data_IF_052984684165
#
_entry.id   IF_052984684165
#
_cell.length_a   1.000
_cell.length_b   1.000
_cell.length_c   1.000
_cell.angle_alpha   90.00
_cell.angle_beta   90.00
_cell.angle_gamma   90.00
#
_symmetry.space_group_name_H-M   'P 1'
#
loop_
_entity.id
_entity.type
_entity.pdbx_description
1 polymer ?
#
# COMPACT_ATOMS: atom_id res chain seq x y z
N UNK A 1 -28.91 5.01 28.29
CA UNK A 1 -28.15 4.39 29.54
C UNK A 1 -26.93 5.45 29.72
N UNK A 2 -26.93 5.14 31.37
CA UNK A 2 -25.94 5.95 31.70
C UNK A 2 -24.60 5.18 31.97
N UNK A 3 -23.50 5.82 31.04
CA UNK A 3 -21.82 5.61 30.75
C UNK A 3 -21.23 5.15 32.14
N UNK A 4 -21.97 5.70 33.78
CA UNK A 4 -21.73 5.31 34.78
C UNK A 4 -22.01 3.69 34.89
N UNK A 5 -22.93 3.10 34.44
CA UNK A 5 -23.18 1.96 34.47
C UNK A 5 -22.26 1.04 33.65
N UNK A 6 -21.50 1.25 33.02
CA UNK A 6 -20.93 0.64 32.01
C UNK A 6 -19.35 -0.06 32.72
N UNK A 7 -19.34 -1.56 32.68
CA UNK A 7 -17.60 -1.85 32.75
C UNK A 7 -16.40 -0.61 32.00
N UNK A 8 -15.93 -0.92 32.64
CA UNK A 8 -13.83 0.02 32.45
C UNK A 8 -13.81 -0.37 31.26
N UNK A 9 -13.67 -1.97 30.62
CA UNK A 9 -13.83 -1.95 28.74
C UNK A 9 -14.84 -1.51 27.95
N UNK A 10 -16.28 -1.05 28.71
CA UNK A 10 -17.46 -0.84 27.16
C UNK A 10 -17.02 0.91 27.68
N UNK A 11 -16.79 1.64 28.55
CA UNK A 11 -16.21 2.51 28.67
C UNK A 11 -15.06 3.06 27.61
N UNK A 12 -14.16 2.35 27.84
CA UNK A 12 -13.07 2.69 27.00
C UNK A 12 -13.40 2.25 25.39
N UNK A 13 -14.25 1.57 25.15
CA UNK A 13 -14.76 1.68 23.60
C UNK A 13 -15.73 2.78 23.30
N UNK A 14 -16.16 2.87 24.24
CA UNK A 14 -17.46 4.86 24.00
C UNK A 14 -16.44 5.68 23.86
N UNK A 15 -15.38 5.60 24.50
CA UNK A 15 -14.15 6.78 24.49
C UNK A 15 -13.52 7.07 23.22
N UNK A 16 -13.12 5.21 22.53
CA UNK A 16 -12.69 5.47 21.74
C UNK A 16 -13.06 5.59 20.31
N UNK A 17 -14.19 5.23 20.31
CA UNK A 17 -15.52 5.57 19.15
C UNK A 17 -15.63 7.01 19.54
N UNK A 18 -15.72 7.69 20.15
CA UNK A 18 -16.47 9.54 20.37
C UNK A 18 -15.38 9.95 20.19
N UNK A 19 -13.53 9.43 20.27
CA UNK A 19 -12.03 10.11 19.78
C UNK A 19 -12.46 10.13 18.23
N UNK A 20 -12.58 8.63 17.83
CA UNK A 20 -12.77 8.43 16.13
C UNK A 20 -13.69 9.42 15.54
N UNK A 21 -14.86 9.78 15.77
CA UNK A 21 -16.40 10.33 15.38
C UNK A 21 -15.71 11.86 15.82
N UNK A 22 -14.60 12.17 16.61
CA UNK A 22 -14.66 14.08 17.04
C UNK A 22 -16.55 14.11 18.10
N UNK A 23 -16.83 13.49 18.43
CA UNK A 23 -18.13 13.67 19.13
C UNK A 23 -17.68 13.43 20.48
N UNK A 24 -19.16 13.75 21.63
CA UNK A 24 -18.77 13.59 22.75
C UNK A 24 -19.36 12.12 23.62
N UNK A 25 -18.82 11.54 24.39
CA UNK A 25 -19.60 10.29 25.23
C UNK A 25 -20.97 10.10 25.04
N UNK A 26 -21.86 11.25 25.98
CA UNK A 26 -23.03 11.18 25.71
C UNK A 26 -23.57 11.43 24.61
N UNK A 27 -22.95 11.81 23.42
CA UNK A 27 -23.60 12.02 21.45
C UNK A 27 -23.37 10.16 21.40
N UNK A 28 -22.15 9.13 21.68
CA UNK A 28 -22.33 8.50 21.15
C UNK A 28 -22.98 7.00 22.02
N UNK A 29 -23.47 7.58 23.17
CA UNK A 29 -24.69 6.54 24.25
C UNK A 29 -25.85 7.24 23.37
N UNK A 30 -26.30 7.97 22.86
CA UNK A 30 -27.20 8.71 22.40
C UNK A 30 -27.79 7.97 20.80
N UNK A 31 -26.77 7.59 20.01
CA UNK A 31 -26.38 6.75 19.00
C UNK A 31 -26.22 5.42 18.65
N UNK A 32 -25.37 5.09 19.95
CA UNK A 32 -25.36 3.64 19.77
C UNK A 32 -25.15 3.06 21.24
N UNK A 33 -26.02 3.54 22.47
CA UNK A 33 -25.94 3.43 23.74
C UNK A 33 -26.59 1.91 23.85
N UNK A 34 -27.34 1.23 23.14
CA UNK A 34 -27.45 0.08 23.81
C UNK A 34 -26.30 -0.90 24.09
N UNK A 35 -26.93 -1.62 25.64
CA UNK A 35 -25.74 -2.70 25.90
C UNK A 35 -25.07 -3.44 24.73
N UNK A 36 -26.05 -4.12 23.67
CA UNK A 36 -25.44 -5.04 22.44
C UNK A 36 -25.11 -4.23 21.40
N UNK A 37 -24.89 -2.78 21.48
CA UNK A 37 -24.14 -1.96 20.68
C UNK A 37 -22.78 -1.91 20.92
N UNK A 38 -22.97 -0.94 22.34
CA UNK A 38 -21.71 -1.25 23.11
C UNK A 38 -20.28 -2.59 23.13
N UNK A 39 -20.99 -3.92 23.49
CA UNK A 39 -20.52 -4.80 23.89
C UNK A 39 -19.87 -5.02 22.29
N UNK A 40 -20.41 -4.61 20.99
CA UNK A 40 -19.68 -5.29 19.96
C UNK A 40 -19.14 -3.80 19.18
N UNK A 41 -18.70 -2.92 19.64
CA UNK A 41 -17.60 -1.87 19.75
C UNK A 41 -16.66 -2.38 19.36
N UNK A 42 -15.42 -1.84 18.21
CA UNK A 42 -14.22 -2.08 18.09
C UNK A 42 -13.76 -1.43 19.26
N UNK A 43 -12.47 -1.72 20.01
CA UNK A 43 -11.27 -1.38 20.95
C UNK A 43 -10.85 0.15 20.27
N UNK A 44 -10.23 -0.40 19.32
CA UNK A 44 -9.77 1.45 18.74
C UNK A 44 -10.10 1.34 17.04
N UNK A 45 -9.73 2.35 16.63
CA UNK A 45 -10.37 2.66 15.00
C UNK A 45 -9.05 3.82 14.31
N UNK A 46 -8.13 2.71 14.35
CA UNK A 46 -6.72 3.27 13.52
C UNK A 46 -7.69 4.12 12.08
N UNK A 47 -6.31 4.66 11.73
CA UNK A 47 -6.11 5.47 10.72
C UNK A 47 -6.65 5.37 9.23
N UNK A 48 -6.44 3.58 9.01
CA UNK A 48 -7.58 2.70 7.90
C UNK A 48 -8.47 2.99 7.87
N UNK A 49 -9.60 2.96 9.20
CA UNK A 49 -10.87 2.90 9.13
C UNK A 49 -11.46 4.52 9.40
N UNK A 50 -10.50 5.49 9.72
CA UNK A 50 -11.14 6.97 9.63
C UNK A 50 -10.67 7.96 8.50
N UNK A 51 -9.96 6.89 7.75
CA UNK A 51 -9.38 8.36 6.93
C UNK A 51 -10.03 8.48 5.43
N UNK A 52 -11.20 7.50 5.26
CA UNK A 52 -12.63 7.86 3.92
C UNK A 52 -13.30 9.06 4.44
N UNK A 53 -13.26 9.23 6.23
CA UNK A 53 -13.80 10.36 6.91
C UNK A 53 -13.77 12.29 6.61
N UNK A 54 -12.41 11.95 5.69
CA UNK A 54 -11.34 12.80 4.88
C UNK A 54 -11.48 13.01 3.84
N UNK A 55 -11.98 12.48 3.03
CA UNK A 55 -12.31 12.17 1.58
C UNK A 55 -13.41 12.07 1.02
N UNK A 56 -13.71 12.85 -0.33
CA UNK A 56 -14.79 12.84 -1.11
C UNK A 56 -14.66 11.79 -2.28
N UNK A 57 -15.75 11.06 -1.99
CA UNK A 57 -16.14 10.19 -3.07
C UNK A 57 -17.71 10.49 -3.68
N UNK A 58 -16.88 10.65 -5.27
CA UNK A 58 -18.26 10.84 -5.99
C UNK A 58 -19.44 10.08 -6.26
N UNK A 59 -19.01 8.25 -6.39
CA UNK A 59 -20.00 7.45 -6.77
C UNK A 59 -19.21 6.64 -5.93
N UNK A 60 -19.68 5.16 -5.70
CA UNK A 60 -19.52 3.89 -5.83
C UNK A 60 -20.46 3.12 -5.83
N UNK A 61 -19.56 1.58 -6.37
CA UNK A 61 -20.90 0.47 -6.77
C UNK A 61 -19.91 -0.86 -6.99
N UNK A 62 -20.88 -2.17 -7.26
CA UNK A 62 -19.89 -3.14 -7.21
C UNK A 62 -20.21 -3.37 -9.31
N UNK A 63 -18.80 -3.32 -9.83
CA UNK A 63 -19.55 -4.12 -11.26
C UNK A 63 -18.19 -5.21 -11.35
N UNK A 64 -18.89 -6.05 -12.19
CA UNK A 64 -18.54 -7.43 -12.78
C UNK A 64 -17.88 -8.07 -11.68
N UNK A 65 -18.73 -8.32 -9.98
CA UNK A 65 -18.05 -8.98 -8.99
C UNK A 65 -16.72 -7.69 -8.11
N UNK A 66 -16.70 -7.24 -8.56
CA UNK A 66 -15.75 -6.12 -8.11
C UNK A 66 -16.18 -4.64 -7.23
N UNK A 67 -16.10 -4.34 -5.83
CA UNK A 67 -16.19 -3.13 -5.89
C UNK A 67 -15.19 -1.88 -5.90
N UNK A 68 -15.70 -0.95 -5.73
CA UNK A 68 -15.29 0.02 -7.19
C UNK A 68 -15.60 1.63 -6.68
N UNK A 69 -15.21 2.50 -6.25
CA UNK A 69 -15.05 4.00 -5.90
C UNK A 69 -14.58 5.40 -7.18
N UNK A 70 -15.52 5.99 -7.14
CA UNK A 70 -15.38 7.07 -8.21
C UNK A 70 -14.61 8.15 -7.79
N UNK A 71 -13.81 8.64 -8.02
CA UNK A 71 -13.12 9.97 -7.56
C UNK A 71 -13.84 11.28 -8.21
N UNK A 72 -13.45 12.56 -7.60
CA UNK A 72 -13.95 13.73 -7.87
C UNK A 72 -12.93 13.99 -9.26
N UNK A 73 -11.99 13.76 -9.57
CA UNK A 73 -11.10 13.79 -10.95
C UNK A 73 -11.42 12.71 -11.94
N UNK A 74 -12.69 12.17 -11.45
CA UNK A 74 -13.27 10.95 -12.46
C UNK A 74 -12.38 9.41 -12.68
N UNK A 75 -11.64 9.42 -11.48
CA UNK A 75 -10.85 8.06 -11.66
C UNK A 75 -11.44 7.31 -10.92
N UNK A 76 -12.14 5.79 -11.52
CA UNK A 76 -12.61 4.81 -11.23
C UNK A 76 -11.68 3.74 -10.29
N UNK A 77 -11.30 3.42 -9.42
CA UNK A 77 -10.61 2.05 -8.71
C UNK A 77 -11.35 0.92 -7.73
N UNK A 78 -10.90 0.02 -8.46
CA UNK A 78 -11.79 -1.15 -7.82
C UNK A 78 -10.65 -1.72 -6.83
N UNK A 79 -11.34 -2.12 -5.69
CA UNK A 79 -10.79 -3.26 -4.47
C UNK A 79 -11.34 -4.33 -4.15
N UNK A 80 -11.09 -4.52 -3.23
CA UNK A 80 -11.51 -6.10 -2.68
C UNK A 80 -12.66 -5.59 -1.79
N UNK A 81 -13.94 -6.77 -1.72
CA UNK A 81 -14.49 -6.59 -0.36
C UNK A 81 -14.04 -6.87 0.84
N UNK A 82 -15.06 -6.20 2.14
CA UNK A 82 -14.89 -6.18 3.02
C UNK A 82 -14.53 -7.31 3.66
N UNK A 83 -13.17 -7.73 4.81
CA UNK A 83 -13.45 -8.19 5.41
C UNK A 83 -14.74 -8.45 6.68
N UNK A 84 -15.12 -9.80 7.11
CA UNK A 84 -16.09 -9.97 8.25
C UNK A 84 -16.43 -8.78 9.31
N UNK A 85 -15.14 -8.62 9.31
CA UNK A 85 -15.17 -7.82 11.21
C UNK A 85 -14.95 -5.97 10.63
N UNK A 86 -14.62 -5.83 9.44
CA UNK A 86 -15.17 -4.32 8.36
C UNK A 86 -16.52 -3.50 8.87
N UNK A 87 -17.55 -4.86 8.16
CA UNK A 87 -18.93 -4.51 8.35
C UNK A 87 -18.91 -3.45 9.89
N UNK A 88 -18.48 -4.35 11.22
CA UNK A 88 -18.36 -3.47 12.40
C UNK A 88 -18.45 -2.29 12.47
N UNK A 89 -16.90 -1.78 12.01
CA UNK A 89 -16.30 -0.67 11.41
C UNK A 89 -16.93 0.13 10.63
N UNK A 90 -17.76 -0.18 9.53
CA UNK A 90 -18.63 0.50 9.15
C UNK A 90 -20.23 0.83 9.70
N UNK A 91 -20.90 0.05 10.82
CA UNK A 91 -21.88 0.22 11.22
C UNK A 91 -21.14 1.54 12.23
N UNK A 92 -20.22 2.11 12.81
CA UNK A 92 -20.27 2.69 13.78
C UNK A 92 -19.66 3.97 13.31
N UNK A 93 -18.98 4.15 12.12
CA UNK A 93 -18.53 5.32 10.98
C UNK A 93 -18.97 5.45 9.54
N UNK A 94 -19.60 4.72 9.54
CA UNK A 94 -20.03 4.70 7.92
C UNK A 94 -21.11 5.71 7.24
N UNK A 95 -21.71 6.61 8.34
CA UNK A 95 -22.56 7.52 8.34
C UNK A 95 -21.74 9.16 8.54
N UNK A 96 -20.12 8.80 8.86
CA UNK A 96 -19.44 9.93 8.57
C UNK A 96 -18.75 9.95 7.07
N UNK A 97 -18.48 8.79 6.51
CA UNK A 97 -18.34 8.50 5.10
C UNK A 97 -19.16 9.32 3.63
N UNK A 98 -18.26 9.51 2.93
CA UNK A 98 -19.51 10.16 1.70
C UNK A 98 -20.79 9.25 1.36
N UNK A 99 -22.14 9.58 1.41
CA UNK A 99 -23.17 9.45 0.83
C UNK A 99 -22.89 8.32 -0.12
N UNK A 100 -22.00 8.41 -0.87
CA UNK A 100 -21.58 7.18 -1.62
C UNK A 100 -21.23 6.19 -1.54
N UNK A 101 -20.80 6.07 -0.34
CA UNK A 101 -19.83 5.17 -0.02
C UNK A 101 -20.91 3.70 0.84
N UNK A 102 -20.92 2.33 0.42
CA UNK A 102 -21.92 1.60 1.20
C UNK A 102 -21.09 0.53 1.78
N UNK A 103 -21.48 -0.15 2.09
CA UNK A 103 -21.33 -1.47 3.40
C UNK A 103 -20.35 -2.35 2.54
N UNK A 104 -20.61 -2.62 1.70
CA UNK A 104 -19.81 -3.45 0.54
C UNK A 104 -18.50 -2.73 -0.29
N UNK A 105 -18.85 -0.99 -0.47
CA UNK A 105 -17.62 -0.45 -0.86
C UNK A 105 -17.03 -0.06 0.19
N UNK A 106 -16.79 0.28 1.45
CA UNK A 106 -16.00 0.82 1.97
C UNK A 106 -14.68 0.68 2.58
N UNK A 107 -14.23 -0.87 2.34
CA UNK A 107 -13.21 -1.70 2.04
C UNK A 107 -12.07 -0.70 1.31
N UNK A 108 -12.45 -0.62 0.08
CA UNK A 108 -12.25 0.17 -0.99
C UNK A 108 -11.88 1.71 -1.10
N UNK A 109 -12.77 2.11 -0.30
CA UNK A 109 -12.63 3.75 -0.05
C UNK A 109 -11.67 3.96 0.97
N UNK A 110 -11.39 2.56 2.20
CA UNK A 110 -10.71 2.64 3.20
C UNK A 110 -8.90 2.93 2.48
N UNK A 111 -8.47 1.88 1.69
CA UNK A 111 -7.59 1.55 0.52
C UNK A 111 -7.10 2.86 0.05
N UNK A 112 -8.36 2.88 -0.90
CA UNK A 112 -7.75 4.29 -1.80
C UNK A 112 -7.65 5.29 -1.12
N UNK A 113 -8.71 5.94 0.53
CA UNK A 113 -7.95 6.97 1.37
C UNK A 113 -6.76 6.85 1.59
N UNK A 114 -6.19 5.90 1.87
CA UNK A 114 -4.54 5.43 2.18
C UNK A 114 -3.63 5.59 1.34
N UNK A 115 -3.98 5.50 -0.01
CA UNK A 115 -2.61 4.86 -0.80
C UNK A 115 -2.72 5.91 -2.49
N UNK A 116 -3.86 6.63 -2.30
CA UNK A 116 -4.27 7.34 -3.38
C UNK A 116 -4.34 8.93 -2.79
N UNK A 117 -5.29 8.96 -1.55
CA UNK A 117 -5.27 10.55 -1.03
C UNK A 117 -4.16 10.82 -0.13
N UNK A 118 -4.27 10.01 0.63
CA UNK A 118 -3.36 10.63 1.87
C UNK A 118 -1.88 10.59 1.76
N UNK A 119 -1.28 11.70 2.09
CA UNK A 119 0.57 12.12 1.30
C UNK A 119 0.99 10.37 1.07
N UNK A 120 2.34 10.94 0.49
CA UNK A 120 2.88 9.87 0.45
C UNK A 120 4.13 9.68 1.17
N UNK A 121 4.72 8.69 1.79
CA UNK A 121 6.04 8.85 2.88
C UNK A 121 6.87 8.63 1.83
N UNK A 122 7.15 9.64 0.91
CA UNK A 122 8.66 9.79 -0.16
C UNK A 122 8.44 11.77 -0.56
N UNK A 123 9.84 12.05 0.10
CA UNK A 123 9.83 13.71 0.15
C UNK A 123 9.93 13.77 -1.57
N UNK A 124 9.26 15.23 -1.87
CA UNK A 124 9.02 15.93 -3.12
C UNK A 124 10.00 15.93 -4.37
N UNK A 125 11.07 16.27 -3.47
CA UNK A 125 12.35 16.15 -4.16
C UNK A 125 13.16 14.99 -4.32
N UNK A 126 12.99 13.99 -4.45
CA UNK A 126 12.61 12.50 -4.33
C UNK A 126 11.75 12.00 -5.36
N UNK A 127 10.69 12.61 -5.62
CA UNK A 127 9.55 12.30 -6.65
C UNK A 127 9.90 12.41 -8.05
N UNK A 128 9.58 11.68 -8.75
CA UNK A 128 10.12 11.89 -10.53
C UNK A 128 9.53 13.38 -10.36
N UNK A 129 10.02 14.31 -11.65
CA UNK A 129 9.68 15.21 -12.08
C UNK A 129 8.48 14.53 -13.37
N UNK A 130 8.18 15.96 -14.30
CA UNK A 130 6.88 15.49 -15.14
C UNK A 130 7.29 14.86 -16.38
N UNK A 131 7.04 13.43 -16.98
CA UNK A 131 7.59 12.97 -18.04
C UNK A 131 8.55 11.96 -17.34
N UNK A 132 8.69 11.83 -16.10
CA UNK A 132 9.96 10.86 -15.33
C UNK A 132 9.69 9.70 -15.45
N UNK A 133 10.55 8.52 -14.95
CA UNK A 133 10.47 7.48 -15.24
C UNK A 133 10.18 6.64 -13.65
N UNK A 134 9.50 5.64 -13.28
CA UNK A 134 9.45 5.18 -12.02
C UNK A 134 9.04 3.63 -12.04
N UNK A 135 9.66 3.32 -10.89
CA UNK A 135 9.29 1.58 -10.67
C UNK A 135 8.51 1.44 -9.75
N UNK A 136 7.41 0.78 -9.36
CA UNK A 136 6.50 -0.03 -7.96
C UNK A 136 6.89 -1.82 -8.32
N UNK A 137 7.81 -1.55 -7.30
CA UNK A 137 8.10 -3.25 -6.61
C UNK A 137 6.64 -3.47 -5.90
N UNK A 138 5.58 -4.54 -6.14
CA UNK A 138 4.46 -4.40 -5.25
C UNK A 138 3.38 -4.00 -5.18
N UNK A 139 2.93 -3.35 -6.32
CA UNK A 139 2.35 -2.18 -6.72
C UNK A 139 0.80 -2.72 -6.03
N UNK A 140 0.46 -4.20 -5.91
CA UNK A 140 -0.95 -4.52 -4.82
C UNK A 140 -2.11 -4.02 -6.02
N UNK A 141 -2.97 -3.30 -5.62
CA UNK A 141 -3.51 -2.95 -6.59
C UNK A 141 -4.06 -2.01 -7.95
N UNK A 142 -2.65 -1.29 -7.52
CA UNK A 142 -2.06 -0.14 -8.25
C UNK A 142 -2.70 1.41 -8.03
N UNK A 143 -3.57 1.34 -6.60
CA UNK A 143 -3.85 2.52 -5.78
C UNK A 143 -2.49 3.67 -6.16
N UNK A 144 -1.67 3.67 -5.58
CA UNK A 144 -0.48 4.12 -5.02
C UNK A 144 -0.02 4.67 -6.87
N UNK A 145 0.44 3.77 -7.82
CA UNK A 145 0.70 3.50 -9.46
C UNK A 145 -0.07 4.83 -9.84
N UNK A 146 -1.21 4.62 -9.98
CA UNK A 146 -2.08 5.72 -10.74
C UNK A 146 -1.87 6.87 -9.65
N UNK A 147 -1.75 7.50 -8.20
CA UNK A 147 -1.14 8.17 -7.70
C UNK A 147 -0.20 8.91 -8.20
N UNK A 148 1.42 8.19 -8.35
CA UNK A 148 1.93 8.39 -8.75
C UNK A 148 1.94 8.96 -10.52
N UNK A 149 1.03 8.71 -11.81
CA UNK A 149 0.93 8.82 -12.48
C UNK A 149 0.28 10.65 -12.66
N UNK A 150 -0.61 10.59 -11.77
CA UNK A 150 -1.57 11.63 -11.53
C UNK A 150 -0.92 12.84 -11.30
N UNK A 151 -0.09 12.81 -10.06
CA UNK A 151 0.49 13.43 -9.24
C UNK A 151 1.80 13.94 -9.71
N UNK A 152 3.05 13.26 -10.11
CA UNK A 152 4.11 13.79 -10.22
C UNK A 152 4.49 12.92 -12.14
N UNK A 153 3.88 11.88 -12.55
CA UNK A 153 4.80 11.38 -13.75
C UNK A 153 4.13 12.05 -14.66
N UNK A 154 2.67 12.06 -15.05
CA UNK A 154 1.99 12.51 -15.92
C UNK A 154 1.61 11.76 -17.32
N UNK A 155 1.40 12.04 -17.79
CA UNK A 155 1.00 11.41 -19.63
C UNK A 155 2.23 11.11 -20.57
N UNK A 156 3.11 11.65 -19.87
CA UNK A 156 4.60 11.70 -21.07
C UNK A 156 5.19 11.23 -20.19
N UNK A 157 4.98 10.53 -18.80
CA UNK A 157 6.15 9.67 -18.51
C UNK A 157 6.49 7.97 -18.71
N UNK A 158 7.08 7.37 -17.47
CA UNK A 158 6.66 5.92 -17.75
C UNK A 158 6.65 5.15 -16.52
N UNK A 159 6.12 4.26 -16.24
CA UNK A 159 5.77 3.64 -15.19
C UNK A 159 5.65 2.03 -15.33
N UNK A 160 6.86 1.20 -14.27
CA UNK A 160 6.45 -0.21 -14.21
C UNK A 160 5.99 -0.11 -13.13
N UNK A 161 4.75 -1.14 -13.32
CA UNK A 161 3.95 -1.40 -11.86
C UNK A 161 4.00 -3.22 -11.82
N UNK A 162 4.89 -3.84 -10.52
CA UNK A 162 5.01 -5.14 -10.35
C UNK A 162 4.38 -5.41 -9.15
N UNK A 163 3.46 -6.22 -9.54
CA UNK A 163 2.86 -6.96 -8.16
C UNK A 163 3.18 -8.92 -8.30
N UNK A 164 3.30 -9.53 -7.59
CA UNK A 164 3.26 -11.08 -7.87
C UNK A 164 1.83 -11.94 -7.74
N UNK A 165 1.09 -11.33 -6.54
CA UNK A 165 0.19 -12.36 -6.25
C UNK A 165 -1.20 -11.52 -7.81
N UNK A 166 -1.87 -13.28 -7.98
CA UNK A 166 -2.51 -12.82 -9.19
C UNK A 166 -3.67 -12.52 -8.62
N UNK A 167 -4.28 -12.74 -7.87
CA UNK A 167 -5.82 -11.80 -6.98
C UNK A 167 -5.61 -10.30 -7.14
N UNK A 168 -4.27 -10.01 -6.67
CA UNK A 168 -3.94 -7.98 -6.73
C UNK A 168 -3.83 -7.73 -8.08
N UNK A 169 -2.42 -8.48 -9.06
CA UNK A 169 -2.37 -8.08 -10.15
C UNK A 169 -3.67 -7.89 -11.17
N UNK A 170 -4.23 -8.46 -11.19
CA UNK A 170 -5.62 -8.88 -11.93
C UNK A 170 -6.51 -7.64 -11.67
N UNK A 171 -6.48 -6.64 -10.33
CA UNK A 171 -7.20 -5.62 -10.16
C UNK A 171 -6.33 -4.29 -10.45
N UNK A 172 -4.98 -4.84 -10.78
CA UNK A 172 -4.09 -3.41 -10.68
C UNK A 172 -4.07 -3.20 -12.16
N UNK A 173 -4.31 -4.57 -13.14
CA UNK A 173 -3.98 -4.58 -14.11
C UNK A 173 -5.80 -3.93 -14.68
N UNK A 174 -6.77 -4.29 -14.35
CA UNK A 174 -8.26 -3.78 -14.35
C UNK A 174 -7.92 -1.95 -13.89
N UNK A 175 -7.49 -1.64 -12.89
CA UNK A 175 -7.52 -0.39 -12.36
C UNK A 175 -6.55 0.62 -13.68
N UNK A 176 -5.48 -0.09 -14.02
CA UNK A 176 -4.82 0.56 -15.34
C UNK A 176 -5.89 0.90 -16.19
N UNK A 177 -6.45 -0.30 -16.76
CA UNK A 177 -7.50 -0.19 -17.88
C UNK A 177 -8.55 0.61 -17.61
N UNK A 178 -9.34 0.34 -17.03
CA UNK A 178 -10.76 1.64 -16.63
C UNK A 178 -10.63 2.53 -16.75
N UNK A 179 -9.21 3.21 -16.12
CA UNK A 179 -8.34 4.22 -16.49
C UNK A 179 -7.48 4.87 -17.29
N UNK A 180 -7.60 4.05 -18.63
CA UNK A 180 -6.87 4.04 -19.98
C UNK A 180 -5.61 4.34 -19.78
N UNK A 181 -4.52 3.79 -18.29
CA UNK A 181 -3.74 4.38 -18.37
C UNK A 181 -2.59 3.88 -18.89
N UNK A 182 -2.89 2.44 -19.57
CA UNK A 182 -1.83 1.36 -20.26
C UNK A 182 -0.72 1.73 -21.59
N UNK A 183 -0.79 3.46 -21.50
CA UNK A 183 0.46 4.25 -22.51
C UNK A 183 1.41 4.91 -21.64
N UNK A 184 1.10 4.67 -20.10
CA UNK A 184 2.68 5.86 -19.37
C UNK A 184 2.37 4.47 -18.09
N UNK A 185 1.21 3.18 -18.23
CA UNK A 185 1.60 2.48 -17.12
C UNK A 185 1.77 1.26 -17.67
N UNK A 186 3.22 0.55 -17.44
CA UNK A 186 3.49 -1.11 -17.78
C UNK A 186 2.99 -2.26 -16.52
N UNK A 187 2.64 -2.82 -16.54
CA UNK A 187 1.98 -3.70 -15.70
C UNK A 187 2.33 -5.09 -15.61
N UNK A 188 3.53 -5.71 -14.56
CA UNK A 188 3.73 -6.94 -14.57
C UNK A 188 3.42 -7.75 -13.61
N UNK A 189 3.11 -9.13 -13.63
CA UNK A 189 2.60 -10.54 -12.86
C UNK A 189 4.06 -10.94 -12.79
N UNK A 190 5.09 -11.09 -12.03
CA UNK A 190 5.90 -11.32 -11.64
C UNK A 190 6.28 -11.36 -10.39
N UNK A 191 7.30 -12.00 -9.61
CA UNK A 191 7.97 -12.33 -8.18
C UNK A 191 9.02 -11.58 -8.43
N UNK A 192 9.87 -10.48 -8.19
CA UNK A 192 10.98 -9.72 -7.85
C UNK A 192 11.28 -10.71 -6.65
N UNK A 193 12.38 -11.38 -7.30
CA UNK A 193 13.82 -12.34 -6.25
C UNK A 193 15.17 -11.70 -6.61
N UNK A 194 15.96 -12.76 -6.09
CA UNK A 194 17.73 -12.76 -6.40
C UNK A 194 18.08 -13.30 -7.53
N UNK A 195 16.98 -14.58 -7.82
CA UNK A 195 17.38 -15.26 -9.34
C UNK A 195 16.20 -15.41 -10.23
N UNK A 196 15.84 -16.12 -11.23
CA UNK A 196 15.18 -17.00 -11.67
C UNK A 196 14.44 -18.00 -11.25
N UNK A 197 13.31 -18.70 -11.04
CA UNK A 197 13.47 -19.64 -10.33
C UNK A 197 11.56 -20.09 -10.00
N UNK A 198 10.75 -20.61 -9.73
CA UNK A 198 9.73 -20.95 -8.99
C UNK A 198 9.34 -20.88 -7.24
N UNK A 199 8.85 -19.83 -7.06
CA UNK A 199 8.57 -19.77 -5.13
C UNK A 199 7.15 -20.14 -5.39
N UNK A 200 6.65 -20.00 -3.90
CA UNK A 200 5.33 -20.25 -3.22
C UNK A 200 5.25 -18.79 -2.65
N UNK A 201 3.53 -18.23 -3.06
CA UNK A 201 3.39 -17.17 -2.20
C UNK A 201 2.74 -17.66 -1.02
N UNK A 202 3.52 -17.03 -0.12
CA UNK A 202 2.84 -17.04 1.46
C UNK A 202 1.94 -16.16 1.88
N UNK A 203 0.95 -16.25 2.29
CA UNK A 203 0.00 -15.43 2.84
C UNK A 203 -1.27 -15.76 3.31
N UNK A 204 -2.16 -15.10 3.81
CA UNK A 204 -3.91 -14.76 4.05
C UNK A 204 -4.66 -14.28 3.38
N UNK A 205 -4.08 -13.78 1.99
CA UNK A 205 -4.68 -13.07 0.92
C UNK A 205 -4.67 -11.46 0.89
N UNK A 206 -4.91 -10.91 -0.15
CA UNK A 206 -4.92 -9.13 0.20
C UNK A 206 -3.66 -8.83 0.46
N UNK A 207 -3.43 -7.96 0.97
CA UNK A 207 -2.23 -7.04 1.71
C UNK A 207 -1.32 -7.96 2.93
N UNK A 208 -1.40 -9.56 2.58
CA UNK A 208 -0.85 -10.06 3.97
C UNK A 208 -0.47 -11.62 2.97
N UNK A 209 0.60 -10.84 2.05
CA UNK A 209 1.40 -12.34 1.19
C UNK A 209 2.68 -11.88 0.95
N UNK A 210 3.53 -12.66 1.33
CA UNK A 210 4.85 -12.57 0.67
C UNK A 210 5.66 -13.51 -0.01
N UNK A 211 6.94 -13.77 -0.35
CA UNK A 211 7.48 -14.77 -0.94
C UNK A 211 8.68 -15.37 0.16
N UNK A 212 8.76 -14.81 1.32
CA UNK A 212 9.58 -15.20 2.55
C UNK A 212 8.18 -15.49 4.29
N UNK A 213 8.62 -16.22 4.94
CA UNK A 213 8.49 -16.40 6.08
C UNK A 213 9.02 -15.49 7.16
N UNK A 214 8.19 -15.00 7.71
CA UNK A 214 8.11 -13.33 8.39
C UNK A 214 7.63 -13.76 9.91
N UNK A 215 9.00 -13.54 11.15
CA UNK A 215 8.44 -13.56 12.48
C UNK A 215 7.48 -13.27 12.79
N UNK A 216 6.17 -12.11 12.17
CA UNK A 216 5.33 -11.69 12.73
C UNK A 216 3.92 -12.30 12.45
N UNK A 217 4.24 -13.60 11.22
CA UNK A 217 3.29 -13.84 10.54
C UNK A 217 3.32 -15.33 9.81
N UNK A 218 1.88 -16.40 10.59
CA UNK A 218 2.16 -17.73 10.10
C UNK A 218 1.17 -18.00 8.45
N UNK A 219 1.94 -17.52 7.62
CA UNK A 219 1.36 -17.61 6.12
C UNK A 219 1.24 -19.29 6.12
N UNK A 220 -0.01 -18.97 5.11
CA UNK A 220 -0.34 -20.31 4.51
C UNK A 220 0.19 -20.22 3.29
N UNK A 221 0.37 -21.55 1.99
CA UNK A 221 0.86 -21.58 1.06
C UNK A 221 -0.27 -21.29 -0.12
N UNK A 222 -0.35 -20.05 -0.83
CA UNK A 222 -1.43 -19.99 -1.35
C UNK A 222 -1.32 -20.31 -2.98
N UNK A 223 0.14 -19.86 -3.80
CA UNK A 223 -0.02 -20.54 -5.46
C UNK A 223 1.72 -19.97 -5.44
N UNK A 224 1.93 -20.84 -6.62
CA UNK A 224 3.16 -20.64 -6.70
C UNK A 224 3.07 -19.64 -8.36
N UNK A 225 4.29 -18.77 -8.04
CA UNK A 225 4.59 -18.06 -9.05
C UNK A 225 6.28 -17.67 -9.55
N UNK A 226 6.22 -17.77 -10.72
CA UNK A 226 7.37 -16.72 -11.71
C UNK A 226 8.05 -15.88 -10.73
N UNK A 227 9.58 -16.33 -10.58
CA UNK A 227 10.10 -15.36 -10.17
C UNK A 227 11.29 -14.83 -11.07
N UNK A 228 12.12 -13.92 -10.99
CA UNK A 228 13.00 -13.38 -11.25
C UNK A 228 14.10 -11.91 -10.93
N UNK A 229 14.87 -11.57 -11.49
CA UNK A 229 16.13 -10.81 -10.52
C UNK A 229 15.32 -9.62 -11.58
N UNK A 230 15.51 -8.06 -10.51
CA UNK A 230 15.00 -7.11 -11.05
C UNK A 230 15.83 -6.17 -12.00
N UNK A 231 17.10 -6.23 -12.16
CA UNK A 231 18.11 -6.47 -13.02
C UNK A 231 17.85 -7.09 -14.60
N UNK A 232 16.58 -8.41 -14.60
CA UNK A 232 16.39 -8.90 -15.50
C UNK A 232 14.89 -8.45 -16.71
N UNK A 233 14.09 -7.54 -15.37
CA UNK A 233 12.98 -7.16 -15.52
C UNK A 233 13.06 -5.73 -16.00
N UNK A 234 13.83 -5.02 -15.79
CA UNK A 234 14.48 -3.74 -15.83
C UNK A 234 14.88 -3.92 -17.17
N UNK A 235 16.27 -4.40 -17.95
CA UNK A 235 16.46 -4.68 -18.83
C UNK A 235 15.46 -5.33 -19.81
N UNK A 236 14.44 -5.90 -19.70
CA UNK A 236 13.29 -5.95 -20.38
C UNK A 236 12.51 -4.88 -20.84
N UNK A 237 12.48 -4.01 -19.85
CA UNK A 237 11.22 -2.96 -20.13
C UNK A 237 12.53 -1.66 -20.58
N UNK A 238 13.94 -1.55 -20.75
CA UNK A 238 14.02 -1.07 -21.67
C UNK A 238 14.68 0.57 -21.35
N UNK A 239 14.22 1.08 -20.35
CA UNK A 239 14.19 3.03 -19.93
C UNK A 239 15.69 2.72 -19.70
N UNK A 240 15.86 4.19 -19.67
CA UNK A 240 17.22 4.92 -19.92
C UNK A 240 17.74 5.18 -18.79
N UNK A 241 16.88 5.80 -17.84
CA UNK A 241 16.97 6.21 -16.69
C UNK A 241 15.86 6.23 -15.60
N UNK A 242 15.79 5.71 -14.05
CA UNK A 242 14.64 5.39 -13.33
C UNK A 242 14.99 6.63 -12.39
N UNK A 243 13.85 7.39 -12.33
CA UNK A 243 14.03 8.52 -11.03
C UNK A 243 13.47 7.89 -10.07
N UNK A 244 12.70 7.28 -9.55
CA UNK A 244 12.27 6.43 -8.23
C UNK A 244 12.16 5.19 -8.56
N UNK A 245 12.79 4.44 -7.73
CA UNK A 245 12.53 2.88 -7.60
C UNK A 245 12.24 2.76 -6.45
N UNK A 246 10.95 2.30 -6.48
CA UNK A 246 9.82 1.69 -4.46
C UNK A 246 10.15 -0.05 -4.70
N UNK A 247 10.34 -0.24 -3.46
CA UNK A 247 10.16 -1.59 -3.13
C UNK A 247 9.52 -1.90 -1.78
N UNK A 248 8.84 -2.66 -2.06
CA UNK A 248 7.36 -2.95 -0.68
C UNK A 248 6.85 -4.02 -0.90
N UNK A 249 7.28 -5.36 -0.27
CA UNK A 249 7.02 -6.80 -0.79
C UNK A 249 7.06 -7.20 0.29
N UNK A 250 6.78 -6.93 1.35
CA UNK A 250 6.51 -7.94 2.97
C UNK A 250 7.69 -8.56 3.16
N UNK A 251 8.64 -8.36 3.39
CA UNK A 251 9.88 -8.99 3.57
C UNK A 251 11.07 -9.78 2.84
N UNK A 252 10.43 -9.58 1.56
CA UNK A 252 11.49 -10.02 0.56
C UNK A 252 12.17 -9.06 -0.28
N UNK A 253 12.10 -8.34 0.91
CA UNK A 253 13.26 -7.14 0.33
C UNK A 253 14.52 -6.67 -0.19
N UNK A 254 15.30 -7.48 1.00
CA UNK A 254 16.79 -8.18 0.67
C UNK A 254 16.90 -8.75 -0.59
N UNK A 255 16.25 -10.56 -1.16
CA UNK A 255 16.16 -10.51 -2.28
C UNK A 255 16.13 -9.99 -3.32
N UNK A 256 15.38 -8.74 -3.29
CA UNK A 256 15.24 -8.05 -4.07
C UNK A 256 16.10 -7.11 -4.72
N UNK A 257 16.77 -6.66 -3.70
CA UNK A 257 18.32 -6.12 -3.21
C UNK A 257 19.60 -6.98 -3.94
N UNK A 258 19.31 -8.10 -3.41
CA UNK A 258 20.56 -9.21 -4.13
C UNK A 258 20.41 -9.39 -5.75
N UNK A 259 19.20 -9.30 -6.21
CA UNK A 259 19.26 -9.35 -7.81
C UNK A 259 19.32 -7.77 -8.06
N UNK A 260 19.42 -6.64 -7.41
CA UNK A 260 19.61 -5.53 -8.33
C UNK A 260 20.95 -5.36 -8.16
N UNK A 261 21.76 -5.45 -9.25
CA UNK A 261 23.44 -5.10 -9.37
C UNK A 261 23.46 -4.57 -10.62
N UNK A 262 23.25 -4.70 -11.70
CA UNK A 262 23.59 -4.08 -12.91
C UNK A 262 23.20 -2.99 -13.46
N UNK A 263 21.92 -3.36 -12.72
CA UNK A 263 21.06 -1.65 -13.47
C UNK A 263 20.78 -0.41 -12.44
N UNK A 264 21.62 -0.35 -11.31
CA UNK A 264 21.84 0.80 -10.23
C UNK A 264 22.22 1.77 -11.34
N UNK A 265 23.74 2.03 -12.16
CA UNK A 265 23.63 3.35 -12.99
C UNK A 265 22.79 3.92 -13.80
N UNK A 266 21.51 3.37 -13.68
CA UNK A 266 20.29 3.89 -14.06
C UNK A 266 19.38 4.28 -13.07
N UNK A 267 19.43 3.67 -12.19
CA UNK A 267 18.07 4.32 -10.90
C UNK A 267 18.69 6.17 -10.13
N UNK A 268 18.13 6.79 -9.75
CA UNK A 268 18.47 8.20 -9.27
C UNK A 268 18.13 7.00 -7.87
N UNK A 269 17.27 7.29 -7.62
CA UNK A 269 17.07 7.17 -6.16
C UNK A 269 15.87 5.51 -5.14
N UNK A 270 16.25 4.79 -4.80
CA UNK A 270 15.87 3.96 -4.01
C UNK A 270 14.99 4.27 -2.82
N UNK A 271 13.33 4.23 -2.61
CA UNK A 271 12.60 3.81 -1.77
C UNK A 271 11.95 2.77 -1.05
N UNK A 272 12.63 2.00 0.37
CA UNK A 272 12.37 0.46 -0.05
C UNK A 272 11.55 0.62 1.75
N UNK A 273 10.85 -0.28 1.46
CA UNK A 273 9.59 -0.12 3.05
C UNK A 273 10.20 -1.53 3.41
N UNK A 274 10.53 -1.65 4.64
CA UNK A 274 11.42 -2.92 5.31
C UNK A 274 10.62 -2.85 6.65
N UNK A 275 9.50 -3.33 7.11
CA UNK A 275 9.51 -3.58 8.65
C UNK A 275 9.40 -4.56 9.07
N UNK A 276 9.36 -5.52 8.38
CA UNK A 276 9.62 -6.84 8.85
C UNK A 276 10.97 -7.35 9.57
N UNK A 277 10.90 -8.39 10.52
CA UNK A 277 11.86 -9.35 10.85
C UNK A 277 11.87 -10.86 10.33
N UNK A 278 13.20 -11.53 10.14
CA UNK A 278 13.31 -12.63 9.72
C UNK A 278 14.63 -13.22 10.82
N UNK A 279 14.19 -14.46 11.30
CA UNK A 279 14.74 -15.08 12.50
C UNK A 279 15.34 -14.13 13.53
N UNK A 280 14.31 -13.07 14.06
CA UNK A 280 15.25 -12.09 15.26
C UNK A 280 15.82 -11.23 14.79
N UNK A 281 16.10 -10.79 13.53
CA UNK A 281 16.77 -9.80 12.89
C UNK A 281 15.83 -9.20 11.75
N UNK A 282 16.22 -7.66 11.91
CA UNK A 282 15.44 -6.47 10.96
C UNK A 282 16.03 -6.76 9.69
N UNK A 283 15.08 -6.59 8.72
CA UNK A 283 15.08 -6.82 7.27
C UNK A 283 15.74 -5.66 6.91
N UNK A 284 15.11 -4.18 7.30
CA UNK A 284 15.69 -2.97 6.89
C UNK A 284 17.38 -2.88 7.38
N UNK A 285 18.03 -3.91 8.18
CA UNK A 285 19.77 -3.87 8.37
C UNK A 285 20.07 -4.92 7.25
N UNK A 286 19.88 -5.75 7.30
CA UNK A 286 20.42 -6.15 5.96
C UNK A 286 20.48 -5.32 4.99
N UNK A 287 19.30 -4.51 4.63
CA UNK A 287 18.95 -4.37 3.05
C UNK A 287 19.92 -2.86 3.53
N UNK A 288 19.87 -2.14 4.30
CA UNK A 288 20.88 -1.11 4.72
C UNK A 288 22.52 -1.14 4.16
N UNK A 289 22.81 -2.62 5.05
CA UNK A 289 24.01 -3.50 4.32
C UNK A 289 24.43 -3.66 2.92
N UNK A 290 23.19 -4.09 2.52
CA UNK A 290 23.08 -4.54 0.97
C UNK A 290 24.04 -3.00 0.38
N UNK A 291 22.84 -1.67 0.63
CA UNK A 291 22.65 -1.14 -0.22
C UNK A 291 24.49 -0.20 -0.57
N UNK A 292 24.82 0.04 1.14
CA UNK A 292 26.57 0.20 1.09
C UNK A 292 27.61 -0.77 0.46
N UNK A 293 27.16 -2.03 0.27
CA UNK A 293 28.39 -2.89 -0.11
C UNK A 293 27.83 -2.48 -1.78
N UNK A 294 26.53 -2.03 -2.32
CA UNK A 294 26.53 -1.25 -3.11
C UNK A 294 26.90 -0.29 -3.87
N UNK A 295 27.91 0.52 -2.53
CA UNK A 295 27.94 2.15 -2.97
C UNK A 295 26.95 3.15 -2.66
N UNK A 296 25.74 2.28 -2.45
CA UNK A 296 24.74 3.57 -2.52
C UNK A 296 24.82 4.67 -1.52
N UNK A 297 24.35 5.57 -1.07
CA UNK A 297 24.45 6.47 0.20
C UNK A 297 22.91 6.67 0.87
N UNK A 298 22.82 6.23 1.76
CA UNK A 298 21.59 6.11 2.72
C UNK A 298 21.41 7.83 3.43
N UNK A 299 20.10 8.10 2.97
CA UNK A 299 19.82 9.53 3.36
C UNK A 299 19.27 9.76 4.50
N UNK A 300 19.30 10.80 4.72
CA UNK A 300 18.66 11.38 6.25
C UNK A 300 17.56 11.58 6.80
N UNK A 301 16.32 11.28 5.50
CA UNK A 301 14.86 10.73 5.56
C UNK A 301 14.83 9.19 6.32
N UNK A 302 16.02 8.08 6.35
CA UNK A 302 15.98 6.94 6.82
C UNK A 302 15.16 7.04 7.68
N UNK A 303 14.27 5.97 8.00
CA UNK A 303 13.95 6.06 9.54
C UNK A 303 13.80 4.24 10.03
N UNK A 304 12.93 3.78 11.24
CA UNK A 304 13.12 2.45 11.34
C UNK A 304 12.77 1.36 10.20
N UNK A 305 11.29 1.83 9.51
CA UNK A 305 10.67 1.07 8.50
C UNK A 305 10.79 1.43 7.23
N UNK A 306 11.93 2.32 7.10
CA UNK A 306 11.54 2.43 5.59
C UNK A 306 13.32 3.25 5.15
N UNK A 307 13.94 2.79 4.34
CA UNK A 307 15.09 3.39 3.46
C UNK A 307 14.98 3.95 2.31
N UNK A 308 15.74 5.38 2.24
CA UNK A 308 15.93 6.33 1.38
C UNK A 308 17.51 6.25 0.87
N UNK A 309 17.82 5.56 -0.68
CA UNK A 309 19.22 5.75 -0.79
C UNK A 309 19.10 6.35 -2.00
N UNK A 310 20.79 7.32 -2.47
CA UNK A 310 21.10 7.45 -3.52
C UNK A 310 21.70 6.50 -4.38
N UNK A 311 22.13 5.97 -5.46
CA UNK A 311 22.74 5.34 -5.78
C UNK A 311 24.25 6.46 -6.04
N UNK A 312 25.49 5.46 -5.85
CA UNK A 312 26.64 6.28 -6.21
C UNK A 312 26.86 6.83 -7.66
N UNK A 313 26.25 6.76 -8.52
CA UNK A 313 26.05 7.63 -10.42
C UNK A 313 25.04 8.29 -9.97
N UNK A 314 24.54 8.77 -9.04
CA UNK A 314 23.85 10.33 -8.77
C UNK A 314 23.96 10.96 -7.67
N UNK A 315 25.32 10.47 -6.99
CA UNK A 315 25.45 10.84 -5.35
C UNK A 315 25.59 12.45 -5.62
N UNK A 316 26.07 13.46 -6.98
CA UNK A 316 26.42 14.16 -6.88
C UNK A 316 25.12 15.84 -6.97
N UNK A 317 23.95 14.98 -7.56
CA UNK A 317 22.68 15.78 -7.65
C UNK A 317 21.77 15.82 -6.43
N UNK A 318 22.07 14.74 -5.52
CA UNK A 318 21.46 14.70 -4.08
C UNK A 318 22.08 15.53 -2.83
N UNK A 319 23.09 15.28 -2.98
CA UNK A 319 24.04 15.78 -1.76
C UNK A 319 25.08 17.34 -2.08
#
# INVERSE_FOLDING_TARGET
MDINLLSEDEKSKVFALANARGETTERIIEKFGSLKQIKRMPQNYGKFFTSPIHHTFSDSGIRDGHPYVVLPNQRILYGNFPKKNYYRYYEYLGDLYSNSISKETCCVAMDVSRRYYDPLEIPDKYMPSKNGTLVEVGAYLGHKTIKFCDEYVGLGGSILAIEAVPENYELLKRNIEENRLNRVIDSLQIGVWNKKEVRTILGKGYQQNSLVQTDTHDFQSLSEIQTDTLDNILRGWKQRCIDLLTIQVNGAEIEVLEGLNQYLEKIKILYIVSPYSREGHRTIERCKELLLEKECTILEETNETSIYAVTKYFKEAFL
#
